data_IF_967334563671
#
_entry.id   IF_967334563671
#
_cell.length_a   1.000
_cell.length_b   1.000
_cell.length_c   1.000
_cell.angle_alpha   90.00
_cell.angle_beta   90.00
_cell.angle_gamma   90.00
#
_symmetry.space_group_name_H-M   'P 1'
#
loop_
_entity.id
_entity.type
_entity.pdbx_description
1 polymer ?
#
# COMPACT_ATOMS: atom_id res chain seq x y z
N UNK A 1 -2.49 28.81 -33.23
CA UNK A 1 -2.52 29.29 -32.38
C UNK A 1 -3.53 28.06 -31.23
N UNK A 2 -2.69 27.32 -30.45
CA UNK A 2 -3.75 26.30 -29.36
C UNK A 2 -4.65 27.66 -28.43
N UNK A 3 -5.25 27.93 -28.22
CA UNK A 3 -6.02 28.23 -27.09
C UNK A 3 -6.10 27.56 -25.71
N UNK A 4 -4.97 27.22 -25.22
CA UNK A 4 -5.47 26.91 -24.16
C UNK A 4 -5.98 27.42 -23.20
N UNK A 5 -6.44 26.36 -22.19
CA UNK A 5 -7.40 27.24 -20.88
C UNK A 5 -6.46 26.48 -19.86
N UNK A 6 -6.21 27.19 -18.69
CA UNK A 6 -6.14 27.06 -17.08
C UNK A 6 -6.61 27.22 -16.32
N UNK A 7 -7.28 26.22 -16.00
CA UNK A 7 -8.07 26.04 -14.55
C UNK A 7 -7.68 25.83 -13.60
N UNK A 8 -7.71 26.63 -12.15
CA UNK A 8 -7.22 26.25 -10.98
C UNK A 8 -7.22 25.55 -10.14
N UNK A 9 -8.97 25.02 -10.07
CA UNK A 9 -9.59 24.02 -9.67
C UNK A 9 -9.19 23.47 -8.99
N UNK A 10 -9.65 22.58 -8.25
CA UNK A 10 -9.37 21.03 -7.28
C UNK A 10 -9.83 20.31 -8.70
N UNK A 11 -9.23 18.96 -9.41
CA UNK A 11 -9.69 18.50 -10.36
C UNK A 11 -10.51 17.30 -9.34
N UNK A 12 -11.79 16.95 -9.50
CA UNK A 12 -13.06 16.06 -8.83
C UNK A 12 -13.75 15.48 -10.04
N UNK A 13 -13.21 14.17 -10.14
CA UNK A 13 -13.89 13.03 -11.27
C UNK A 13 -15.02 11.92 -10.76
N UNK A 14 -15.26 12.13 -9.25
CA UNK A 14 -16.16 11.71 -9.07
C UNK A 14 -17.39 10.93 -9.70
N UNK A 15 -18.17 12.39 -10.17
CA UNK A 15 -19.02 11.92 -10.90
C UNK A 15 -19.30 11.59 -11.96
N UNK A 16 -18.15 11.41 -13.01
CA UNK A 16 -17.29 10.83 -14.42
C UNK A 16 -17.15 9.15 -14.25
N UNK A 17 -16.80 8.78 -13.00
CA UNK A 17 -16.93 7.51 -13.05
C UNK A 17 -17.25 6.70 -12.85
N UNK A 18 -18.69 7.20 -12.74
CA UNK A 18 -19.90 6.22 -12.64
C UNK A 18 -20.04 5.21 -11.40
N UNK A 19 -18.82 5.36 -10.57
CA UNK A 19 -19.04 4.63 -9.13
C UNK A 19 -20.49 5.08 -7.98
N UNK A 20 -20.91 4.14 -7.75
CA UNK A 20 -22.18 4.52 -6.98
C UNK A 20 -21.66 5.60 -5.64
N UNK A 21 -22.40 6.65 -5.10
CA UNK A 21 -21.74 7.39 -4.25
C UNK A 21 -21.69 6.33 -2.36
N UNK A 22 -22.36 5.31 -2.48
CA UNK A 22 -22.21 4.39 -1.54
C UNK A 22 -20.83 4.15 -1.05
N UNK A 23 -19.95 3.71 -2.15
CA UNK A 23 -18.50 3.26 -2.30
C UNK A 23 -17.47 4.11 -2.70
N UNK A 24 -17.88 5.32 -2.55
CA UNK A 24 -17.30 6.59 -2.59
C UNK A 24 -16.90 7.17 -0.97
N UNK A 25 -18.51 7.12 -0.85
CA UNK A 25 -18.08 7.65 0.82
C UNK A 25 -17.74 6.98 2.14
N UNK A 26 -18.17 5.86 1.93
CA UNK A 26 -18.09 5.01 3.11
C UNK A 26 -16.69 3.99 3.18
N UNK A 27 -16.19 4.25 2.30
CA UNK A 27 -15.07 3.58 1.50
C UNK A 27 -13.34 4.16 2.05
N UNK A 28 -12.50 3.68 2.73
CA UNK A 28 -11.62 4.09 3.42
C UNK A 28 -10.36 3.68 2.36
N UNK A 29 -9.50 4.38 1.92
CA UNK A 29 -8.39 4.04 0.80
C UNK A 29 -7.08 3.87 1.79
N UNK A 30 -6.84 2.79 2.00
CA UNK A 30 -5.51 2.90 2.76
C UNK A 30 -3.95 2.96 1.68
N UNK A 31 -3.04 3.87 2.01
CA UNK A 31 -1.88 4.36 1.07
C UNK A 31 -0.77 3.49 1.79
N UNK A 32 0.06 2.46 1.50
CA UNK A 32 0.79 2.17 2.01
C UNK A 32 2.23 1.07 1.10
N UNK A 33 3.83 1.25 2.13
CA UNK A 33 4.19 0.67 0.88
C UNK A 33 4.15 -0.93 1.81
N UNK A 34 4.04 -1.94 1.00
CA UNK A 34 3.44 -3.38 1.25
C UNK A 34 4.90 -4.01 2.14
N UNK A 35 4.84 -4.67 3.56
CA UNK A 35 5.43 -5.05 4.11
C UNK A 35 6.72 -5.70 3.27
N UNK A 36 7.97 -6.14 3.54
CA UNK A 36 8.55 -7.50 3.14
C UNK A 36 7.96 -8.61 3.33
N UNK A 37 7.60 -9.64 2.82
CA UNK A 37 7.14 -11.36 3.38
C UNK A 37 8.42 -11.40 4.17
N UNK A 38 8.49 -11.83 5.72
CA UNK A 38 9.65 -12.49 6.10
C UNK A 38 10.27 -13.77 6.23
N UNK A 39 8.88 -14.41 5.55
CA UNK A 39 9.56 -15.77 5.10
C UNK A 39 10.71 -15.60 3.58
N UNK A 40 11.00 -14.94 3.26
CA UNK A 40 11.43 -14.13 1.98
C UNK A 40 12.46 -13.02 1.94
N UNK A 41 13.58 -13.05 2.11
CA UNK A 41 14.30 -11.81 2.27
C UNK A 41 14.71 -10.93 0.99
N UNK A 42 13.83 -10.96 -0.14
CA UNK A 42 13.73 -10.06 -0.99
C UNK A 42 13.04 -8.86 -0.82
N UNK A 43 13.32 -8.06 -1.36
CA UNK A 43 13.17 -6.08 -0.80
C UNK A 43 12.20 -5.57 -2.44
N UNK A 44 12.18 -6.72 -3.52
CA UNK A 44 11.72 -6.10 -4.63
C UNK A 44 10.09 -5.63 -4.28
N UNK A 45 9.39 -6.27 -3.42
CA UNK A 45 8.00 -5.76 -3.62
C UNK A 45 7.86 -4.69 -2.84
N UNK A 46 8.78 -4.17 -2.10
CA UNK A 46 8.71 -2.70 -0.78
C UNK A 46 9.06 -1.32 -1.30
N UNK A 47 9.73 -1.73 -3.06
CA UNK A 47 9.72 -0.13 -3.66
C UNK A 47 8.61 0.62 -3.76
N UNK A 48 7.45 -0.08 -4.27
CA UNK A 48 6.44 0.50 -4.91
C UNK A 48 5.08 0.74 -4.00
N UNK A 49 4.32 2.12 -3.66
CA UNK A 49 3.57 2.21 -2.94
C UNK A 49 2.27 1.37 -3.51
N UNK A 50 1.08 1.13 -2.77
CA UNK A 50 0.02 0.34 -2.66
C UNK A 50 -0.98 1.17 -2.25
N UNK A 51 -2.43 1.08 -3.23
CA UNK A 51 -3.69 1.76 -2.96
C UNK A 51 -4.50 0.50 -2.68
N UNK A 52 -5.32 0.19 -1.65
CA UNK A 52 -6.25 -1.03 -1.58
C UNK A 52 -7.39 -0.11 -0.43
N UNK A 53 -8.25 -0.52 -1.14
CA UNK A 53 -9.48 -0.52 -0.16
C UNK A 53 -9.74 -1.51 1.43
N UNK A 54 -10.66 -0.75 2.23
CA UNK A 54 -11.03 -2.01 3.07
C UNK A 54 -11.47 -2.93 2.75
N UNK A 55 -11.73 -4.13 3.74
CA UNK A 55 -12.06 -5.62 3.61
C UNK A 55 -13.68 -5.25 3.93
N UNK A 56 -14.43 -5.77 3.06
CA UNK A 56 -16.30 -6.01 3.89
C UNK A 56 -16.11 -7.25 3.78
N UNK A 57 -17.25 -7.42 4.38
CA UNK A 57 -17.90 -9.09 5.14
C UNK A 57 -17.77 -9.91 3.48
N UNK A 58 -17.35 -10.80 4.13
CA UNK A 58 -17.45 -12.40 3.58
C UNK A 58 -18.08 -13.49 4.12
N UNK A 59 -18.83 -14.12 2.97
CA UNK A 59 -19.35 -15.06 4.19
C UNK A 59 -19.31 -16.72 3.38
N UNK A 60 -20.01 -17.39 3.53
CA UNK A 60 -19.51 -18.68 3.73
C UNK A 60 -21.28 -18.74 2.35
N UNK A 61 -20.97 -19.38 1.44
CA UNK A 61 -21.83 -20.13 0.35
C UNK A 61 -22.20 -21.70 0.64
N UNK A 62 -24.22 -21.22 0.96
CA UNK A 62 -24.27 -22.50 1.32
C UNK A 62 -24.24 -23.81 0.70
N UNK A 63 -24.16 -23.94 -0.92
CA UNK A 63 -23.95 -24.54 -1.32
C UNK A 63 -22.98 -25.42 -1.27
N UNK A 64 -21.48 -24.69 -1.40
CA UNK A 64 -20.18 -25.34 -2.19
C UNK A 64 -19.14 -24.67 -0.63
N UNK A 65 -19.84 -23.80 0.12
CA UNK A 65 -18.63 -23.49 1.09
C UNK A 65 -17.43 -22.10 0.99
N UNK A 66 -17.73 -21.61 -0.38
CA UNK A 66 -16.64 -20.36 -0.96
C UNK A 66 -16.96 -19.45 -0.49
N UNK A 67 -16.01 -18.68 -0.33
CA UNK A 67 -16.10 -17.43 0.24
C UNK A 67 -16.87 -16.21 -0.79
N UNK A 68 -18.12 -16.30 -0.62
CA UNK A 68 -18.87 -15.19 -1.51
C UNK A 68 -18.79 -13.66 -0.76
N UNK A 69 -18.83 -12.68 -1.28
CA UNK A 69 -18.94 -11.26 -1.17
C UNK A 69 -19.77 -10.23 -1.91
N UNK A 70 -20.53 -9.11 -1.24
CA UNK A 70 -20.73 -8.10 -2.05
C UNK A 70 -20.19 -7.04 -2.48
N UNK A 71 -18.39 -7.41 -2.56
CA UNK A 71 -17.61 -5.57 -2.84
C UNK A 71 -17.00 -5.86 -3.55
N UNK A 72 -17.54 -4.83 -4.81
CA UNK A 72 -17.04 -4.83 -6.00
C UNK A 72 -15.39 -4.27 -6.13
N UNK A 73 -15.15 -3.69 -4.90
CA UNK A 73 -13.36 -3.18 -4.48
C UNK A 73 -12.69 -3.77 -4.08
N UNK A 74 -12.87 -5.04 -3.51
CA UNK A 74 -12.43 -5.92 -2.65
C UNK A 74 -10.82 -6.65 -2.69
N UNK A 75 -11.06 -6.60 -4.29
CA UNK A 75 -9.68 -6.91 -5.01
C UNK A 75 -9.01 -5.85 -5.88
N UNK A 76 -9.22 -4.64 -5.84
CA UNK A 76 -8.32 -3.60 -6.19
C UNK A 76 -7.18 -3.04 -5.43
N UNK A 77 -6.29 -3.24 -6.40
CA UNK A 77 -4.78 -2.85 -5.95
C UNK A 77 -4.27 -2.12 -7.04
N UNK A 78 -3.94 -0.74 -6.28
CA UNK A 78 -3.05 -0.15 -7.28
C UNK A 78 -2.00 0.43 -6.79
N UNK A 79 -0.91 0.05 -8.03
CA UNK A 79 0.25 0.36 -8.13
C UNK A 79 0.85 2.33 -8.45
N UNK A 80 1.62 2.24 -7.24
CA UNK A 80 2.30 4.09 -7.30
C UNK A 80 3.64 4.15 -7.30
N UNK A 81 4.43 5.07 -8.58
CA UNK A 81 5.87 5.21 -7.71
C UNK A 81 5.78 5.95 -7.00
N UNK A 82 5.42 7.15 -6.53
CA UNK A 82 5.42 8.07 -5.22
C UNK A 82 4.47 7.94 -4.71
N UNK A 83 4.17 8.71 -3.16
CA UNK A 83 3.63 9.04 -2.22
C UNK A 83 2.27 9.68 -2.81
N UNK A 84 2.73 10.99 -3.42
CA UNK A 84 2.29 11.83 -3.59
C UNK A 84 1.47 12.02 -4.59
N UNK A 85 1.88 11.32 -5.78
CA UNK A 85 0.66 10.52 -7.01
C UNK A 85 -0.49 9.78 -6.12
N UNK A 86 -0.15 8.64 -5.38
CA UNK A 86 -1.61 7.92 -4.63
C UNK A 86 -1.87 8.98 -4.09
N UNK A 87 -1.81 9.96 -3.66
CA UNK A 87 -2.42 10.96 -2.51
C UNK A 87 -3.40 11.64 -3.46
N UNK A 88 -2.40 12.23 -4.49
CA UNK A 88 -3.21 12.74 -5.35
C UNK A 88 -4.42 12.01 -6.30
N UNK A 89 -4.23 10.92 -6.76
CA UNK A 89 -5.16 9.66 -7.13
C UNK A 89 -6.56 9.44 -6.43
N UNK A 90 -5.96 9.64 -5.18
CA UNK A 90 -7.30 9.09 -4.13
C UNK A 90 -8.53 10.49 -3.74
N UNK A 91 -7.70 11.78 -4.01
CA UNK A 91 -8.10 13.10 -4.14
C UNK A 91 -8.92 13.27 -5.02
N UNK A 92 -8.22 13.16 -6.57
CA UNK A 92 -8.86 13.02 -7.83
C UNK A 92 -10.66 12.56 -7.36
N UNK A 93 -10.22 11.26 -7.23
CA UNK A 93 -11.40 10.36 -7.23
C UNK A 93 -12.44 10.52 -5.85
N UNK A 94 -11.89 11.62 -4.94
CA UNK A 94 -13.17 12.09 -3.98
C UNK A 94 -13.21 10.66 -2.70
N UNK A 95 -12.17 9.72 -2.40
CA UNK A 95 -11.95 9.14 -1.86
C UNK A 95 -11.15 9.14 -0.59
N UNK A 96 -11.81 8.78 0.47
CA UNK A 96 -10.94 9.50 2.29
C UNK A 96 -9.68 8.03 2.29
N UNK A 97 -8.73 8.54 2.76
CA UNK A 97 -7.24 8.04 2.55
C UNK A 97 -6.55 7.93 3.98
N UNK A 98 -5.96 7.27 4.04
CA UNK A 98 -4.75 7.16 5.10
C UNK A 98 -3.45 6.73 4.17
N UNK A 99 -2.25 7.11 5.22
CA UNK A 99 -1.09 7.31 4.72
C UNK A 99 -0.26 6.84 5.83
N UNK A 100 0.02 5.38 5.30
CA UNK A 100 1.14 4.86 6.12
C UNK A 100 2.80 5.06 5.39
N UNK A 101 3.55 5.33 6.51
CA UNK A 101 4.87 6.07 5.97
C UNK A 101 5.91 4.86 5.72
N UNK A 102 6.53 4.70 4.68
CA UNK A 102 7.76 3.85 4.38
C UNK A 102 8.69 3.46 5.39
N UNK A 103 8.41 2.23 6.28
CA UNK A 103 9.27 1.94 7.59
C UNK A 103 10.49 1.43 6.45
N UNK A 104 12.08 1.66 6.53
CA UNK A 104 13.00 1.15 5.87
C UNK A 104 13.77 0.21 6.82
N UNK A 105 14.58 -0.22 6.73
CA UNK A 105 15.33 -1.18 7.69
C UNK A 105 16.62 -0.36 7.49
N UNK A 106 16.78 -0.11 8.88
CA UNK A 106 17.77 0.81 9.89
C UNK A 106 19.44 -0.02 9.01
N UNK A 107 20.43 0.60 8.68
CA UNK A 107 21.75 -0.20 8.32
C UNK A 107 22.11 -0.58 9.74
N UNK A 108 23.06 -1.55 9.61
CA UNK A 108 23.46 -2.40 10.72
C UNK A 108 24.90 -2.77 10.17
N UNK A 109 26.11 -2.26 11.59
CA UNK A 109 27.32 -2.54 11.34
C UNK A 109 27.32 -3.60 11.71
N UNK A 110 27.89 -4.62 10.56
CA UNK A 110 28.20 -5.79 10.69
C UNK A 110 30.23 -6.03 10.75
N UNK A 111 30.85 -6.48 10.90
CA UNK A 111 32.45 -6.81 11.34
C UNK A 111 32.23 -8.31 11.37
N UNK A 112 33.16 -9.26 10.49
CA UNK A 112 33.21 -10.47 10.95
C UNK A 112 34.38 -10.91 11.52
N UNK A 113 35.06 -10.10 12.39
CA UNK A 113 35.99 -9.70 12.89
C UNK A 113 35.36 -9.64 14.20
N UNK A 114 34.15 -9.39 14.75
CA UNK A 114 33.73 -9.19 15.79
C UNK A 114 32.95 -10.26 16.25
N UNK A 115 32.70 -11.48 15.34
CA UNK A 115 32.74 -12.86 15.63
C UNK A 115 33.77 -13.87 16.80
N UNK A 116 34.48 -13.30 16.03
CA UNK A 116 35.82 -13.45 17.01
C UNK A 116 36.88 -12.85 18.10
N UNK A 117 35.93 -11.45 18.53
CA UNK A 117 37.06 -10.90 19.49
C UNK A 117 37.17 -11.12 20.17
N UNK A 118 38.28 -11.34 21.16
CA UNK A 118 39.16 -11.67 22.17
C UNK A 118 38.31 -11.34 23.84
N UNK A 119 37.89 -10.29 23.84
CA UNK A 119 37.19 -10.00 25.18
C UNK A 119 35.98 -9.04 24.88
N UNK A 120 35.09 -9.43 24.15
CA UNK A 120 33.70 -8.60 24.13
C UNK A 120 32.78 -10.31 23.55
N UNK A 121 31.44 -9.71 24.33
CA UNK A 121 30.68 -10.67 24.45
C UNK A 121 30.23 -11.48 22.90
N UNK A 122 30.91 -10.70 21.71
CA UNK A 122 29.99 -10.79 20.25
C UNK A 122 30.48 -12.35 20.14
N UNK A 123 31.66 -12.80 20.45
CA UNK A 123 32.20 -14.21 20.28
C UNK A 123 31.25 -15.25 20.21
N UNK A 124 31.03 -16.02 18.92
CA UNK A 124 30.30 -16.84 18.40
C UNK A 124 30.82 -18.50 19.17
N UNK A 125 30.14 -19.29 18.94
CA UNK A 125 30.51 -20.26 19.83
C UNK A 125 30.28 -21.51 18.62
N UNK A 126 29.94 -21.01 18.01
CA UNK A 126 29.89 -21.99 16.58
C UNK A 126 29.85 -21.11 15.01
N UNK A 127 30.32 -21.48 13.56
CA UNK A 127 30.13 -20.89 12.69
C UNK A 127 29.99 -21.99 11.52
#
# INVERSE_FOLDING_TARGET
DLTLITIGIKMDITTLTGVPEEHIKTRKVRIFVPARNNMQSGVNNTKKWKMEFDTRERWENPLMGWASTADPLSNMVLTFSTKEDAAAFAEKNGWSYDIEERKVPKPKSKSYGANFSWNKRTRVSTK
#
